data_IF_011039009723
#
_entry.id   IF_011039009723
#
_cell.length_a   1.000
_cell.length_b   1.000
_cell.length_c   1.000
_cell.angle_alpha   90.00
_cell.angle_beta   90.00
_cell.angle_gamma   90.00
#
_symmetry.space_group_name_H-M   'P 1'
#
loop_
_entity.id
_entity.type
_entity.pdbx_description
1 polymer ?
#
# COMPACT_ATOMS: atom_id res chain seq x y z
N UNK A 1 12.90 15.27 -8.39
CA UNK A 1 11.89 14.90 -7.16
C UNK A 1 12.09 12.88 -6.57
N UNK A 2 13.05 12.99 -5.65
CA UNK A 2 13.38 11.52 -5.35
C UNK A 2 12.57 10.49 -4.60
N UNK A 3 11.56 10.03 -5.22
CA UNK A 3 10.92 8.53 -4.82
C UNK A 3 12.08 7.66 -4.50
N UNK A 4 12.11 6.84 -3.62
CA UNK A 4 12.79 5.66 -3.51
C UNK A 4 12.63 4.55 -4.55
N UNK A 5 13.82 4.06 -4.73
CA UNK A 5 13.59 2.99 -5.59
C UNK A 5 13.21 1.44 -5.01
N UNK A 6 12.27 0.46 -4.74
CA UNK A 6 12.03 -0.19 -4.18
C UNK A 6 12.54 -1.42 -4.02
N UNK A 7 13.81 -1.40 -4.12
CA UNK A 7 14.82 -3.06 -3.91
C UNK A 7 15.29 -3.73 -3.08
N UNK A 8 15.51 -2.17 -1.75
CA UNK A 8 15.96 -3.08 -0.41
C UNK A 8 15.21 -2.09 0.75
N UNK A 9 14.56 -2.62 1.41
CA UNK A 9 14.36 -2.06 3.15
C UNK A 9 13.46 -1.00 2.71
N UNK A 10 12.54 -0.55 2.20
CA UNK A 10 11.35 0.54 2.15
C UNK A 10 10.31 0.87 1.88
N UNK A 11 9.58 -0.14 0.83
CA UNK A 11 8.57 -0.20 -0.43
C UNK A 11 7.24 -0.26 0.43
N UNK A 12 6.61 0.29 0.17
CA UNK A 12 5.08 0.45 0.29
C UNK A 12 4.15 -1.18 0.21
N UNK A 13 3.86 -1.78 1.18
CA UNK A 13 3.76 -3.36 0.37
C UNK A 13 2.19 -3.80 0.95
N UNK A 14 1.67 -4.55 -0.30
CA UNK A 14 -0.02 -4.05 -0.59
C UNK A 14 0.22 -6.00 -0.57
N UNK A 15 -0.62 -6.72 0.47
CA UNK A 15 0.10 -8.28 0.50
C UNK A 15 -1.38 -8.73 -0.88
N UNK A 16 -1.11 -9.84 -1.60
CA UNK A 16 -1.46 -10.59 -2.23
C UNK A 16 -3.13 -11.41 -1.92
N UNK A 17 -2.78 -11.52 -0.54
CA UNK A 17 -3.89 -12.53 -0.25
C UNK A 17 -4.58 -11.77 1.33
N UNK A 18 -5.74 -11.91 0.87
CA UNK A 18 -6.78 -11.32 1.83
C UNK A 18 -7.24 -12.57 3.05
N UNK A 19 -7.04 -11.79 4.17
CA UNK A 19 -7.66 -12.84 5.16
C UNK A 19 -9.11 -12.69 5.40
N UNK A 20 -9.98 -13.56 5.64
CA UNK A 20 -11.79 -13.29 5.90
C UNK A 20 -12.12 -14.05 7.28
N UNK A 21 -12.43 -13.67 8.25
CA UNK A 21 -13.07 -14.00 9.56
C UNK A 21 -14.27 -14.32 9.21
N UNK A 22 -14.83 -15.11 9.12
CA UNK A 22 -16.25 -15.40 8.73
C UNK A 22 -17.08 -15.12 10.10
N UNK A 23 -16.40 -15.50 11.02
CA UNK A 23 -17.38 -15.77 12.49
C UNK A 23 -17.79 -14.30 12.94
N UNK A 24 -16.20 -13.34 12.41
CA UNK A 24 -16.91 -11.47 12.60
C UNK A 24 -17.08 -10.85 11.67
N UNK A 25 -17.50 -11.55 10.26
CA UNK A 25 -18.39 -10.90 9.13
C UNK A 25 -16.94 -9.80 8.84
N UNK A 26 -15.70 -10.01 9.22
CA UNK A 26 -14.43 -9.18 8.48
C UNK A 26 -13.63 -9.85 7.60
N UNK A 27 -13.64 -9.03 7.04
CA UNK A 27 -12.20 -8.87 5.82
C UNK A 27 -11.43 -8.22 6.08
N UNK A 28 -10.26 -8.40 5.69
CA UNK A 28 -8.69 -7.94 5.85
C UNK A 28 -7.52 -8.19 5.16
N UNK A 29 -7.25 -6.95 4.57
CA UNK A 29 -6.19 -6.49 3.51
C UNK A 29 -5.27 -6.25 4.48
N UNK A 30 -3.90 -6.64 4.34
CA UNK A 30 -2.85 -5.88 5.44
C UNK A 30 -2.10 -5.37 4.21
N UNK A 31 -1.68 -4.13 4.58
CA UNK A 31 -0.82 -2.78 3.67
C UNK A 31 0.37 -2.87 5.18
N UNK A 32 1.54 -2.61 4.50
CA UNK A 32 2.68 -2.29 5.06
C UNK A 32 3.27 -0.60 4.26
N UNK A 33 3.34 0.19 5.45
CA UNK A 33 3.99 1.77 4.80
C UNK A 33 5.00 2.02 5.47
N UNK A 34 5.96 2.12 5.02
CA UNK A 34 7.26 2.33 5.89
C UNK A 34 7.42 3.87 6.26
N UNK A 35 7.68 4.06 7.57
CA UNK A 35 8.14 5.45 8.29
C UNK A 35 9.40 6.13 8.18
N UNK A 36 9.45 7.08 7.49
CA UNK A 36 10.48 7.33 7.14
C UNK A 36 11.61 7.80 8.09
N UNK A 37 12.47 7.64 8.19
CA UNK A 37 13.38 8.29 9.78
C UNK A 37 13.86 10.12 9.49
N UNK A 38 14.88 10.28 10.25
CA UNK A 38 15.31 11.87 9.82
C UNK A 38 16.24 12.42 9.09
N UNK A 39 16.91 10.96 8.50
CA UNK A 39 17.94 11.29 7.29
C UNK A 39 16.95 11.73 6.04
N UNK A 40 15.52 10.76 5.68
CA UNK A 40 14.63 10.56 4.71
C UNK A 40 13.60 11.86 4.85
N UNK A 41 13.22 11.90 5.88
CA UNK A 41 12.14 13.29 5.76
C UNK A 41 12.35 14.02 7.10
N UNK A 42 12.14 15.48 6.87
CA UNK A 42 12.19 16.47 8.16
C UNK A 42 11.02 15.95 9.39
N UNK A 43 10.01 15.37 8.87
CA UNK A 43 8.93 14.61 9.60
C UNK A 43 9.10 13.60 10.31
N UNK A 44 10.82 12.79 9.68
CA UNK A 44 11.18 11.30 10.03
C UNK A 44 10.77 11.41 11.41
N UNK A 45 10.89 9.97 11.85
CA UNK A 45 10.91 9.73 13.73
C UNK A 45 12.35 9.32 13.69
N UNK A 46 12.84 9.45 15.11
CA UNK A 46 14.26 9.25 15.16
C UNK A 46 14.59 7.84 16.10
N UNK A 47 13.04 7.33 16.85
CA UNK A 47 13.31 6.09 17.09
C UNK A 47 13.17 5.37 16.58
N UNK A 48 13.80 4.13 15.54
CA UNK A 48 13.31 3.14 15.05
C UNK A 48 12.81 1.70 15.67
N UNK A 49 12.49 1.62 16.83
CA UNK A 49 12.14 0.70 17.64
C UNK A 49 10.59 0.36 16.90
N UNK A 50 10.64 -0.44 15.89
CA UNK A 50 9.47 -0.99 15.13
C UNK A 50 9.51 -2.46 14.81
N UNK A 51 8.80 -2.90 14.48
CA UNK A 51 8.64 -4.10 13.65
C UNK A 51 8.89 -4.31 12.32
N UNK A 52 9.58 -4.82 11.63
CA UNK A 52 9.21 -4.54 10.41
C UNK A 52 9.69 -5.78 9.27
N UNK A 53 8.61 -5.77 8.43
CA UNK A 53 7.99 -7.03 7.88
C UNK A 53 8.62 -7.08 6.67
N UNK A 54 9.87 -7.92 6.54
CA UNK A 54 10.40 -7.92 4.77
C UNK A 54 9.52 -8.20 4.15
N UNK A 55 9.51 -6.97 2.83
CA UNK A 55 8.66 -7.28 1.88
C UNK A 55 9.66 -8.50 0.87
N UNK A 56 8.54 -9.09 0.34
CA UNK A 56 9.14 -9.77 -0.56
C UNK A 56 8.26 -9.60 -2.53
N UNK A 57 8.21 -9.67 -3.28
CA UNK A 57 7.66 -9.45 -4.84
C UNK A 57 6.56 -11.01 -4.91
N UNK A 58 6.74 -12.44 -3.83
CA UNK A 58 6.12 -13.12 -4.49
C UNK A 58 4.88 -12.93 -3.28
N UNK A 59 5.07 -12.11 -2.62
CA UNK A 59 3.64 -11.98 -1.54
C UNK A 59 3.42 -11.06 -1.31
N UNK A 60 3.48 -9.84 -1.85
CA UNK A 60 3.37 -8.22 -2.03
C UNK A 60 3.41 -7.75 -3.18
N UNK A 61 2.92 -6.47 -3.77
CA UNK A 61 3.12 -5.95 -4.65
C UNK A 61 3.49 -4.34 -4.11
N UNK A 62 4.51 -4.05 -4.46
CA UNK A 62 5.49 -3.15 -3.92
C UNK A 62 5.44 -1.67 -4.52
N UNK A 63 4.68 -0.46 -3.53
CA UNK A 63 5.06 1.04 -4.43
C UNK A 63 6.10 1.65 -3.68
N UNK A 64 6.78 2.23 -4.58
CA UNK A 64 7.75 3.17 -4.08
C UNK A 64 7.71 3.98 -2.90
N UNK A 65 7.70 4.73 -1.66
CA UNK A 65 7.26 5.26 -1.05
C UNK A 65 8.00 6.90 -1.66
N UNK A 66 6.88 7.93 -1.27
CA UNK A 66 7.81 9.16 -1.48
C UNK A 66 7.70 10.35 -0.58
N UNK A 67 8.37 10.17 0.10
CA UNK A 67 8.48 11.17 1.66
C UNK A 67 8.87 12.08 1.18
N UNK A 68 9.44 12.91 -0.26
CA UNK A 68 9.69 13.99 0.08
C UNK A 68 8.27 14.43 -0.76
N UNK A 69 7.64 14.07 -1.08
CA UNK A 69 6.20 14.77 -1.43
C UNK A 69 5.06 15.34 -0.72
N UNK A 70 5.74 15.12 0.56
CA UNK A 70 4.25 15.23 2.20
C UNK A 70 5.58 16.64 3.06
N UNK A 71 4.79 16.90 3.85
CA UNK A 71 5.40 18.39 4.40
C UNK A 71 5.10 17.30 6.19
N UNK A 72 4.65 16.26 6.34
CA UNK A 72 4.11 15.94 7.31
C UNK A 72 3.76 14.67 7.71
N UNK A 73 3.88 13.32 8.48
CA UNK A 73 3.55 11.73 8.84
C UNK A 73 2.67 11.83 8.85
N UNK A 74 1.12 12.83 8.96
CA UNK A 74 0.07 12.72 8.80
C UNK A 74 -0.51 12.30 7.18
N UNK A 75 -0.42 13.36 6.56
CA UNK A 75 -0.68 13.44 5.03
C UNK A 75 0.38 12.23 4.19
N UNK A 76 1.73 11.75 4.86
CA UNK A 76 1.99 11.04 4.22
C UNK A 76 1.31 9.41 4.31
N UNK A 77 0.85 9.15 5.53
CA UNK A 77 0.81 7.88 5.83
C UNK A 77 -0.99 7.67 5.11
N UNK A 78 -1.72 8.81 5.28
CA UNK A 78 -2.92 9.24 4.54
C UNK A 78 -2.72 8.88 2.89
N UNK A 79 -2.23 9.83 2.39
CA UNK A 79 -2.14 9.45 1.23
C UNK A 79 -1.31 8.46 0.54
N UNK A 80 -0.69 7.57 1.29
CA UNK A 80 0.04 6.54 0.98
C UNK A 80 -0.87 5.24 1.31
N UNK A 81 -1.77 5.44 2.28
CA UNK A 81 -2.65 4.12 2.20
C UNK A 81 -4.16 4.52 1.64
N UNK A 82 -4.45 5.82 0.86
CA UNK A 82 -5.19 5.99 -0.13
C UNK A 82 -4.81 5.07 -1.15
N UNK A 83 -3.45 5.25 -2.17
CA UNK A 83 -2.84 5.01 -3.26
C UNK A 83 -2.71 3.32 -3.06
N UNK A 84 -2.34 2.31 -1.95
CA UNK A 84 -2.20 1.54 -1.59
C UNK A 84 -3.41 1.00 -1.77
N UNK A 85 -4.44 1.31 -1.29
CA UNK A 85 -5.92 0.51 -1.18
C UNK A 85 -6.60 0.70 -3.05
N UNK A 86 -6.23 1.76 -3.40
CA UNK A 86 -6.17 2.15 -5.17
C UNK A 86 -5.25 0.55 -5.99
N UNK A 87 -3.99 0.53 -5.42
CA UNK A 87 -3.57 -0.02 -6.26
C UNK A 87 -3.75 -1.98 -5.95
N UNK A 88 -4.35 -2.00 -4.77
CA UNK A 88 -4.65 -3.33 -4.14
C UNK A 88 -6.16 -3.75 -5.09
N UNK A 89 -7.07 -2.76 -5.31
CA UNK A 89 -8.23 -3.10 -6.36
C UNK A 89 -7.74 -2.97 -7.72
N UNK A 90 -6.40 -2.01 -8.15
CA UNK A 90 -6.82 -2.27 -9.39
C UNK A 90 -5.61 -3.45 -10.01
N UNK A 91 -4.72 -3.97 -9.04
CA UNK A 91 -3.82 -4.95 -9.20
C UNK A 91 -4.93 -6.31 -9.09
N UNK A 92 -5.53 -6.04 -7.91
CA UNK A 92 -6.76 -7.56 -7.37
C UNK A 92 -5.68 -8.16 -6.43
N UNK A 93 -6.11 -8.36 -5.77
CA UNK A 93 -5.92 -9.88 -4.26
C UNK A 93 -6.91 -10.58 -4.06
N UNK A 94 -6.17 -11.89 -3.34
CA UNK A 94 -6.78 -13.27 -3.72
C UNK A 94 -7.32 -13.01 -1.93
N UNK A 95 -8.82 -13.76 -2.21
CA UNK A 95 -9.77 -14.70 -0.82
C UNK A 95 -10.06 -15.77 -0.95
N UNK A 96 -9.23 -16.52 -0.45
CA UNK A 96 -10.05 -18.28 -0.21
C UNK A 96 -10.34 -18.09 -1.74
N UNK A 97 -9.06 -18.51 -2.48
CA UNK A 97 -8.96 -18.42 -4.00
C UNK A 97 -9.41 -17.74 -4.94
N UNK A 98 -10.50 -16.95 -4.30
CA UNK A 98 -11.18 -16.01 -5.55
C UNK A 98 -10.18 -14.72 -5.40
N UNK A 99 -10.28 -14.35 -6.52
CA UNK A 99 -9.65 -13.06 -6.89
C UNK A 99 -10.40 -11.65 -6.86
N UNK A 100 -10.15 -11.00 -6.28
CA UNK A 100 -10.87 -9.61 -5.93
C UNK A 100 -10.60 -8.39 -6.81
N UNK A 101 -11.00 -7.13 -7.03
CA UNK A 101 -10.45 -6.35 -8.14
C UNK A 101 -11.79 -5.52 -8.24
N UNK A 102 -11.38 -4.27 -8.94
CA UNK A 102 -12.48 -3.16 -9.16
C UNK A 102 -13.47 -3.60 -10.24
N UNK A 103 -14.68 -3.56 -10.78
CA UNK A 103 -15.42 -3.76 -11.33
C UNK A 103 -14.71 -2.73 -12.86
N UNK A 104 -14.80 -2.97 -13.68
CA UNK A 104 -14.35 -2.01 -15.20
C UNK A 104 -15.95 -1.93 -15.57
N UNK A 105 -16.28 -0.55 -14.96
CA UNK A 105 -17.70 0.32 -15.74
C UNK A 105 -17.62 0.17 -17.38
N UNK A 106 -18.19 -0.66 -18.66
CA UNK A 106 -17.81 0.01 -19.78
C UNK A 106 -18.80 1.42 -19.62
N UNK A 107 -18.58 2.27 -19.68
CA UNK A 107 -18.80 3.50 -20.36
C UNK A 107 -19.47 3.44 -21.80
N UNK A 108 -20.73 2.50 -22.28
CA UNK A 108 -20.63 2.76 -23.51
C UNK A 108 -21.19 4.36 -23.58
N UNK A 109 -20.25 5.31 -24.16
CA UNK A 109 -20.31 6.61 -24.47
C UNK A 109 -21.11 6.89 -26.18
N UNK A 110 -22.00 6.92 -25.54
CA UNK A 110 -23.34 7.61 -26.15
C UNK A 110 -22.31 9.02 -27.26
N UNK A 111 -22.03 8.63 -28.18
CA UNK A 111 -22.02 9.82 -28.89
C UNK A 111 -23.18 10.61 -29.64
N UNK A 112 -23.96 11.84 -29.12
CA UNK A 112 -25.30 11.98 -30.09
C UNK A 112 -24.18 13.15 -30.75
#
# INVERSE_FOLDING_TARGET
MLCKSPETDGGIGIFKRAKRFPSNKEFEISISIPVPNLEEARYGISDMTGIYIPLNIKNFYILSPCFSKYDNLYHYILESAKQAIDAAFTYGFTCNGKRIKKKEFITNSTTD
#
